data_IF_287280279599
#
_entry.id   IF_287280279599
#
_cell.length_a   1.000
_cell.length_b   1.000
_cell.length_c   1.000
_cell.angle_alpha   90.00
_cell.angle_beta   90.00
_cell.angle_gamma   90.00
#
_symmetry.space_group_name_H-M   'P 1'
#
loop_
_entity.id
_entity.type
_entity.pdbx_description
1 polymer ?
#
# COMPACT_ATOMS: atom_id res chain seq x y z
N UNK A 1 -7.35 22.33 -4.46
CA UNK A 1 -5.51 21.62 -3.51
C UNK A 1 -5.06 21.95 -5.07
N UNK A 2 -3.70 22.87 -4.74
CA UNK A 2 -2.67 23.06 -5.55
C UNK A 2 -2.96 21.79 -6.73
N UNK A 3 -2.35 21.99 -7.74
CA UNK A 3 -1.86 20.99 -8.96
C UNK A 3 -0.76 20.13 -8.83
N UNK A 4 0.23 21.08 -7.78
CA UNK A 4 1.16 20.03 -7.58
C UNK A 4 1.36 18.86 -6.27
N UNK A 5 0.57 19.72 -5.44
CA UNK A 5 0.46 18.64 -4.28
C UNK A 5 -0.63 17.32 -4.79
N UNK A 6 -1.33 17.35 -5.54
CA UNK A 6 -2.03 16.25 -6.71
C UNK A 6 -1.13 15.20 -7.06
N UNK A 7 -0.26 15.65 -7.79
CA UNK A 7 1.22 14.80 -8.21
C UNK A 7 1.96 14.18 -6.86
N UNK A 8 2.40 15.32 -6.53
CA UNK A 8 2.88 14.59 -5.12
C UNK A 8 2.11 13.38 -4.04
N UNK A 9 0.88 13.49 -3.91
CA UNK A 9 -0.05 12.18 -3.45
C UNK A 9 0.38 11.09 -4.28
N UNK A 10 0.03 11.12 -5.40
CA UNK A 10 -0.19 10.15 -6.29
C UNK A 10 1.39 9.15 -6.21
N UNK A 11 2.34 10.09 -6.09
CA UNK A 11 3.77 9.62 -6.37
C UNK A 11 3.87 8.94 -4.76
N UNK A 12 3.69 9.65 -4.11
CA UNK A 12 3.78 9.52 -2.31
C UNK A 12 2.68 7.98 -2.68
N UNK A 13 1.41 7.68 -3.16
CA UNK A 13 0.68 6.06 -2.89
C UNK A 13 1.27 5.44 -3.63
N UNK A 14 2.03 5.68 -4.89
CA UNK A 14 2.65 5.21 -5.52
C UNK A 14 4.56 4.14 -5.08
N UNK A 15 4.78 4.90 -4.69
CA UNK A 15 6.10 4.57 -3.86
C UNK A 15 5.62 3.34 -2.70
N UNK A 16 4.51 3.51 -2.04
CA UNK A 16 3.99 3.01 -0.51
C UNK A 16 3.57 1.71 -1.37
N UNK A 17 2.84 1.73 -2.26
CA UNK A 17 2.34 0.23 -2.97
C UNK A 17 3.36 -0.10 -3.67
N UNK A 18 4.32 0.00 -3.90
CA UNK A 18 5.48 -0.67 -4.66
C UNK A 18 6.74 -1.37 -3.09
N UNK A 19 6.21 -0.21 -2.31
CA UNK A 19 7.55 -0.62 -1.11
C UNK A 19 6.50 -2.18 0.19
N UNK A 20 5.29 -2.04 -0.33
CA UNK A 20 4.31 -2.75 0.24
C UNK A 20 4.84 -4.33 -0.45
N UNK A 21 4.81 -3.88 -1.96
CA UNK A 21 4.76 -5.09 -2.42
C UNK A 21 6.15 -5.85 -2.51
N UNK A 22 7.03 -4.87 -2.66
CA UNK A 22 8.49 -5.70 -2.67
C UNK A 22 8.63 -6.02 -1.39
N UNK A 23 8.85 -5.29 -0.40
CA UNK A 23 9.04 -5.92 1.33
C UNK A 23 7.92 -6.53 2.22
N UNK A 24 6.73 -6.45 1.34
CA UNK A 24 5.77 -7.56 2.20
C UNK A 24 5.59 -8.33 1.26
N UNK A 25 5.48 -8.39 -0.10
CA UNK A 25 4.90 -10.02 -0.78
C UNK A 25 6.48 -10.54 -0.95
N UNK A 26 7.44 -9.91 -0.94
CA UNK A 26 8.83 -10.35 -0.95
C UNK A 26 8.95 -11.87 -0.45
N UNK A 27 8.99 -11.16 1.05
CA UNK A 27 8.83 -12.22 1.88
C UNK A 27 8.42 -13.43 2.28
N UNK A 28 6.93 -13.26 1.79
CA UNK A 28 5.73 -14.26 1.32
C UNK A 28 6.32 -14.86 0.52
N UNK A 29 6.86 -15.20 -0.61
CA UNK A 29 6.82 -15.53 -1.67
C UNK A 29 8.40 -16.25 -1.48
N UNK A 30 9.37 -15.54 -0.80
CA UNK A 30 10.97 -15.55 -1.09
C UNK A 30 11.86 -15.95 0.28
N UNK A 31 10.83 -15.96 1.51
CA UNK A 31 11.49 -16.23 2.91
C UNK A 31 11.67 -17.56 3.18
N UNK A 32 12.60 -18.13 4.25
CA UNK A 32 12.81 -19.23 4.20
C UNK A 32 12.33 -19.60 5.37
N UNK A 33 11.49 -19.56 6.00
CA UNK A 33 10.19 -19.00 6.71
C UNK A 33 8.81 -20.50 7.07
N UNK A 34 8.69 -20.99 7.91
CA UNK A 34 7.12 -22.14 7.83
C UNK A 34 6.27 -21.30 6.94
N UNK A 35 5.58 -22.51 6.42
CA UNK A 35 4.40 -21.53 6.31
C UNK A 35 3.47 -21.19 7.26
N UNK A 36 3.59 -21.19 8.27
CA UNK A 36 2.60 -20.48 9.02
C UNK A 36 2.81 -19.28 9.22
N UNK A 37 4.52 -18.94 9.32
CA UNK A 37 5.27 -17.55 9.49
C UNK A 37 4.49 -16.73 7.82
N UNK A 38 5.21 -17.40 7.05
CA UNK A 38 4.54 -17.46 5.30
C UNK A 38 3.15 -16.49 5.56
N UNK A 39 2.36 -17.25 5.98
CA UNK A 39 0.72 -16.86 6.10
C UNK A 39 0.88 -15.62 6.78
N UNK A 40 0.72 -15.63 8.10
CA UNK A 40 0.56 -14.44 9.13
C UNK A 40 1.40 -13.40 8.31
N UNK A 41 2.75 -13.39 7.24
CA UNK A 41 2.86 -11.94 7.27
C UNK A 41 2.26 -11.65 5.62
N UNK A 42 1.05 -12.78 4.69
CA UNK A 42 0.09 -12.25 4.17
C UNK A 42 -0.84 -12.13 4.78
N UNK A 43 -1.43 -12.20 5.63
CA UNK A 43 -2.44 -11.52 6.19
C UNK A 43 -2.26 -10.00 6.92
N UNK A 44 -1.22 -10.16 7.61
CA UNK A 44 -0.76 -8.39 7.42
C UNK A 44 -0.42 -7.85 6.04
N UNK A 45 0.29 -8.48 5.07
CA UNK A 45 0.17 -7.37 4.23
C UNK A 45 -0.72 -7.14 3.53
N UNK A 46 -1.73 -8.14 3.43
CA UNK A 46 -3.15 -8.00 2.85
C UNK A 46 -4.15 -6.85 3.93
N UNK A 47 -4.40 -6.55 4.87
CA UNK A 47 -4.52 -5.68 5.68
C UNK A 47 -3.59 -4.03 5.70
N UNK A 48 -2.88 -4.27 5.05
CA UNK A 48 -1.96 -2.89 4.94
C UNK A 48 -2.13 -2.33 3.51
N UNK A 49 -2.39 -3.88 2.54
CA UNK A 49 -3.27 -3.00 1.53
C UNK A 49 -4.36 -2.63 1.22
N UNK A 50 -5.45 -3.36 2.17
CA UNK A 50 -6.47 -2.70 2.09
C UNK A 50 -6.68 -1.24 3.04
N UNK A 51 -5.93 -1.02 4.20
CA UNK A 51 -5.65 0.00 4.54
C UNK A 51 -5.26 1.37 3.36
N UNK A 52 -3.45 1.11 2.65
CA UNK A 52 -3.56 1.42 1.94
C UNK A 52 -4.31 2.03 0.56
N UNK A 53 -5.49 1.26 -0.10
CA UNK A 53 -6.77 1.23 -0.66
C UNK A 53 -7.81 2.92 -0.39
N UNK A 54 -7.90 2.00 0.83
CA UNK A 54 -8.72 3.43 1.57
C UNK A 54 -8.37 4.46 1.85
N UNK A 55 -7.15 4.80 2.56
CA UNK A 55 -6.54 6.15 2.33
C UNK A 55 -6.34 6.43 0.60
N UNK A 56 -6.09 6.24 -0.19
CA UNK A 56 -6.18 6.50 -1.42
C UNK A 56 -7.17 6.63 -2.32
N UNK A 57 -8.56 5.98 -1.93
CA UNK A 57 -10.19 6.42 -1.65
C UNK A 57 -10.19 7.82 -0.84
N UNK A 58 -9.99 7.62 -0.06
CA UNK A 58 -10.53 8.89 0.95
C UNK A 58 -9.64 10.18 0.62
N UNK A 59 -8.19 10.14 -0.03
CA UNK A 59 -7.68 11.61 -0.66
C UNK A 59 -7.92 11.94 -1.53
N UNK A 60 -8.68 11.07 -2.92
CA UNK A 60 -9.37 11.29 -3.85
C UNK A 60 -10.64 11.64 -3.63
N UNK A 61 -11.52 11.05 -2.78
CA UNK A 61 -12.60 12.07 -2.58
C UNK A 61 -12.67 13.66 -2.26
N UNK A 62 -11.31 13.67 -1.46
CA UNK A 62 -10.68 14.82 -0.76
C UNK A 62 -10.24 15.63 -2.12
N UNK A 63 -9.82 15.56 -3.25
CA UNK A 63 -9.50 16.03 -4.43
C UNK A 63 -10.71 16.05 -5.12
N UNK A 64 -11.41 15.73 -5.49
CA UNK A 64 -12.49 15.42 -6.16
C UNK A 64 -13.64 16.20 -5.67
N UNK A 65 -13.68 16.25 -4.41
CA UNK A 65 -14.60 17.62 -3.87
C UNK A 65 -14.39 18.85 -4.20
N UNK A 66 -14.78 19.12 -5.47
CA UNK A 66 -14.28 20.67 -5.92
C UNK A 66 -16.02 21.51 -4.66
#
# INVERSE_FOLDING_TARGET
MNKGIKWIGYIVFIILFALVTFFGLGPVLMADGTLQERLLTLVIVIIIYIILIYALRYWLKRINKK
#
